data_IF_650339309228
#
_entry.id   IF_650339309228
#
_cell.length_a   1.000
_cell.length_b   1.000
_cell.length_c   1.000
_cell.angle_alpha   90.00
_cell.angle_beta   90.00
_cell.angle_gamma   90.00
#
_symmetry.space_group_name_H-M   'P 1'
#
loop_
_entity.id
_entity.type
_entity.pdbx_description
1 polymer ?
#
# COMPACT_ATOMS: atom_id res chain seq x y z
N UNK A 1 14.49 14.27 17.19
CA UNK A 1 12.52 13.85 17.82
C UNK A 1 12.73 12.43 17.68
N UNK A 2 12.12 11.89 18.52
CA UNK A 2 12.25 10.28 18.76
C UNK A 2 10.46 9.93 18.86
N UNK A 3 9.86 9.60 18.48
CA UNK A 3 8.36 9.19 18.35
C UNK A 3 8.17 7.86 17.99
N UNK A 4 6.74 7.22 18.65
CA UNK A 4 5.54 5.98 17.88
C UNK A 4 5.07 6.24 16.88
N UNK A 5 4.91 7.48 16.94
CA UNK A 5 3.81 8.42 15.93
C UNK A 5 4.34 8.42 14.32
N UNK A 6 4.02 7.31 13.89
CA UNK A 6 4.56 7.77 12.18
C UNK A 6 4.10 9.14 11.63
N UNK A 7 2.98 9.30 11.89
CA UNK A 7 2.01 10.53 11.24
C UNK A 7 3.24 11.66 11.36
N UNK A 8 3.73 11.71 12.66
CA UNK A 8 4.00 12.80 13.17
C UNK A 8 5.83 12.93 12.51
N UNK A 9 6.42 11.47 12.24
CA UNK A 9 7.60 11.61 11.43
C UNK A 9 7.72 11.80 10.08
N UNK A 10 6.40 11.34 10.17
CA UNK A 10 6.44 11.71 8.00
C UNK A 10 5.79 13.16 7.17
N UNK A 11 5.42 13.87 8.27
CA UNK A 11 5.24 15.30 8.53
C UNK A 11 5.75 16.39 8.57
N UNK A 12 6.64 16.04 9.68
CA UNK A 12 7.77 16.87 10.52
C UNK A 12 9.74 16.61 9.92
N UNK A 13 9.29 15.58 9.52
CA UNK A 13 11.21 14.89 9.68
C UNK A 13 10.93 15.45 8.04
N UNK A 14 13.12 16.34 8.12
CA UNK A 14 13.52 16.26 6.76
C UNK A 14 14.15 14.88 6.96
N UNK A 15 14.68 14.28 7.15
CA UNK A 15 15.17 12.58 7.41
C UNK A 15 14.43 11.74 9.00
N UNK A 16 14.62 10.47 8.36
CA UNK A 16 13.88 9.57 9.53
C UNK A 16 14.77 8.59 9.45
N UNK A 17 15.05 7.42 10.28
CA UNK A 17 15.38 6.29 10.73
C UNK A 17 14.50 5.22 11.27
N UNK A 18 14.22 4.07 10.05
CA UNK A 18 13.69 3.61 10.57
C UNK A 18 14.59 1.83 11.37
N UNK A 19 14.05 1.72 12.60
CA UNK A 19 15.04 0.75 13.42
C UNK A 19 13.84 -0.66 13.98
N UNK A 20 15.07 -1.70 13.69
CA UNK A 20 14.16 -2.74 13.95
C UNK A 20 15.24 -3.40 15.10
N UNK A 21 14.88 -4.05 16.01
CA UNK A 21 15.71 -5.09 16.85
C UNK A 21 17.10 -4.08 17.75
N UNK A 22 16.87 -2.85 17.86
CA UNK A 22 17.88 -1.83 18.85
C UNK A 22 18.89 -1.51 16.87
N UNK A 23 18.46 -1.64 15.78
CA UNK A 23 19.59 -1.40 14.35
C UNK A 23 18.91 -0.48 13.91
N UNK A 24 19.56 0.15 12.69
CA UNK A 24 18.92 1.13 11.99
C UNK A 24 18.54 0.17 11.17
N UNK A 25 17.44 0.19 10.12
CA UNK A 25 17.32 -0.90 8.91
C UNK A 25 17.47 0.02 7.67
N UNK A 26 16.76 1.24 7.63
CA UNK A 26 16.87 2.36 6.58
C UNK A 26 17.05 3.92 7.22
N UNK A 27 17.43 4.68 6.38
CA UNK A 27 17.36 6.22 6.79
C UNK A 27 17.27 6.99 5.33
N UNK A 28 16.20 8.06 5.30
CA UNK A 28 15.74 8.60 4.41
C UNK A 28 14.98 9.85 4.36
N UNK A 29 14.42 10.27 3.36
CA UNK A 29 13.34 10.90 3.47
C UNK A 29 12.23 10.73 3.76
N UNK A 30 11.42 11.00 4.56
CA UNK A 30 10.11 10.64 4.74
C UNK A 30 9.40 10.04 3.51
N UNK A 31 9.22 10.63 2.16
CA UNK A 31 9.31 10.63 1.01
C UNK A 31 9.43 9.12 0.39
N UNK A 32 10.98 8.95 0.60
CA UNK A 32 12.06 7.74 0.28
C UNK A 32 11.84 6.47 1.03
N UNK A 33 11.42 6.95 2.25
CA UNK A 33 10.92 5.88 3.35
C UNK A 33 9.91 4.71 2.81
N UNK A 34 9.07 5.78 2.50
CA UNK A 34 7.87 5.49 1.69
C UNK A 34 7.57 5.01 0.73
N UNK A 35 8.31 5.67 -0.22
CA UNK A 35 8.09 5.10 -2.04
C UNK A 35 9.26 3.84 -2.22
N UNK A 36 9.84 3.77 -1.21
CA UNK A 36 11.07 2.83 -1.67
C UNK A 36 11.55 2.35 -0.66
N UNK A 37 10.69 1.30 0.12
CA UNK A 37 10.99 0.93 1.59
C UNK A 37 12.10 -0.39 1.22
N UNK A 38 12.97 -0.47 1.65
CA UNK A 38 14.58 -1.35 1.72
C UNK A 38 13.55 -2.44 2.09
N UNK A 39 13.05 -2.91 2.92
CA UNK A 39 12.46 -4.07 3.18
C UNK A 39 11.08 -4.13 3.51
N UNK A 40 10.89 -5.92 3.61
CA UNK A 40 9.27 -6.09 3.42
C UNK A 40 8.64 -5.19 5.01
N UNK A 41 9.69 -5.14 5.98
CA UNK A 41 9.80 -4.95 7.47
C UNK A 41 9.53 -3.58 6.95
N UNK A 42 10.20 -2.56 6.61
CA UNK A 42 10.27 -1.53 6.55
C UNK A 42 8.66 -0.84 5.46
N UNK A 43 8.39 -1.60 4.64
CA UNK A 43 6.77 -1.56 3.99
C UNK A 43 6.33 -1.75 4.74
N UNK A 44 6.11 -2.43 5.63
CA UNK A 44 4.84 -3.15 6.59
C UNK A 44 4.92 -1.66 7.75
N UNK A 45 6.13 -1.24 7.97
CA UNK A 45 6.63 -0.91 9.27
C UNK A 45 5.84 0.49 8.87
N UNK A 46 6.09 1.41 7.96
CA UNK A 46 5.71 2.52 7.17
C UNK A 46 4.73 2.66 6.70
N UNK A 47 3.16 3.19 6.89
CA UNK A 47 2.00 3.18 6.35
C UNK A 47 1.73 1.92 6.22
N UNK A 48 0.87 1.77 5.20
CA UNK A 48 -0.04 0.84 4.81
C UNK A 48 0.39 0.26 3.26
N UNK A 49 0.67 -0.92 2.93
CA UNK A 49 0.81 -1.72 1.61
C UNK A 49 0.54 -2.99 1.85
N UNK A 50 0.14 -2.91 0.29
CA UNK A 50 -0.15 -4.60 -0.16
C UNK A 50 1.47 -5.08 -0.79
N UNK A 51 1.42 -6.45 0.19
CA UNK A 51 3.04 -7.14 -0.04
C UNK A 51 2.59 -8.50 -1.02
N UNK A 52 2.84 -8.63 -1.83
CA UNK A 52 2.76 -9.08 -3.19
C UNK A 52 3.94 -10.09 -3.35
N UNK A 53 3.85 -11.64 -3.16
CA UNK A 53 4.62 -12.94 -3.85
C UNK A 53 4.92 -12.44 -5.56
N UNK A 54 6.00 -12.11 -6.08
CA UNK A 54 6.21 -12.17 -7.58
C UNK A 54 7.05 -13.09 -7.70
N UNK A 55 6.96 -14.02 -8.95
CA UNK A 55 8.18 -15.00 -9.32
C UNK A 55 9.11 -14.92 -9.06
N UNK A 56 10.20 -15.64 -8.87
CA UNK A 56 11.39 -15.89 -8.47
C UNK A 56 11.85 -15.66 -6.79
N UNK A 57 10.75 -15.58 -6.02
CA UNK A 57 10.66 -15.39 -4.28
C UNK A 57 10.82 -14.52 -3.99
N UNK A 58 10.30 -12.85 -4.91
CA UNK A 58 10.67 -11.63 -4.50
C UNK A 58 9.45 -11.14 -3.96
N UNK A 59 9.30 -10.43 -3.30
CA UNK A 59 8.30 -9.41 -2.88
C UNK A 59 8.04 -7.86 -3.23
N UNK A 60 7.01 -7.54 -3.51
CA UNK A 60 6.61 -6.59 -4.56
C UNK A 60 5.64 -5.51 -3.20
N UNK A 61 6.31 -4.37 -2.71
CA UNK A 61 5.56 -3.04 -2.09
C UNK A 61 3.98 -2.79 -2.93
N UNK A 62 3.38 -2.34 -2.72
CA UNK A 62 2.45 -1.80 -3.55
C UNK A 62 1.66 -0.72 -2.67
N UNK A 63 1.53 0.29 -2.73
CA UNK A 63 0.79 1.45 -1.76
C UNK A 63 -0.61 1.44 -2.09
N UNK A 64 -1.44 1.19 -1.02
CA UNK A 64 -3.13 1.24 -1.47
C UNK A 64 -3.52 2.55 -2.53
N UNK A 65 -2.77 3.81 -2.23
CA UNK A 65 -3.45 4.75 -3.31
C UNK A 65 -2.88 4.55 -4.71
N UNK A 66 -1.58 3.77 -5.02
CA UNK A 66 -1.38 3.61 -6.65
C UNK A 66 -2.01 2.36 -7.11
N UNK A 67 -3.11 1.75 -6.42
CA UNK A 67 -4.39 0.84 -6.74
C UNK A 67 -5.53 1.76 -7.29
N UNK A 68 -6.27 1.70 -8.18
CA UNK A 68 -7.29 2.14 -9.20
C UNK A 68 -8.22 1.03 -8.31
N UNK A 69 -9.33 1.82 -8.27
CA UNK A 69 -10.36 1.16 -8.06
C UNK A 69 -11.55 1.72 -9.04
N UNK A 70 -12.49 0.43 -9.69
CA UNK A 70 -13.35 1.25 -10.91
C UNK A 70 -14.43 -0.25 -10.55
N UNK A 71 -15.67 0.75 -11.39
CA UNK A 71 -16.57 -0.72 -11.98
C UNK A 71 -16.59 -0.96 -13.30
N UNK A 72 -15.62 -0.58 -14.17
CA UNK A 72 -15.11 -1.27 -15.36
C UNK A 72 -13.44 -1.64 -15.44
N UNK A 73 -13.60 -2.19 -16.03
CA UNK A 73 -12.15 -2.79 -16.28
C UNK A 73 -10.98 -1.74 -16.36
N UNK A 74 -10.22 -1.30 -15.76
CA UNK A 74 -9.09 -0.57 -15.73
C UNK A 74 -8.31 -0.81 -17.04
N UNK A 75 -7.54 0.13 -18.34
CA UNK A 75 -6.38 -0.28 -19.01
C UNK A 75 -5.38 0.45 -18.18
N UNK A 76 -4.52 -0.87 -17.70
CA UNK A 76 -3.40 -0.83 -16.85
C UNK A 76 -2.84 -1.97 -16.99
N UNK A 77 -1.71 -2.23 -16.71
CA UNK A 77 -0.73 -3.49 -16.95
C UNK A 77 -1.42 -4.72 -16.07
N UNK A 78 -1.83 -4.31 -14.77
CA UNK A 78 -2.26 -5.61 -14.17
C UNK A 78 -4.16 -5.12 -13.21
N UNK A 79 -4.75 -5.37 -13.93
CA UNK A 79 -6.00 -5.55 -13.65
C UNK A 79 -7.10 -6.56 -12.96
N UNK A 80 -7.61 -6.63 -12.33
CA UNK A 80 -7.94 -7.84 -11.10
C UNK A 80 -9.16 -7.45 -10.70
N UNK A 81 -10.73 -8.26 -11.32
CA UNK A 81 -11.59 -8.63 -10.53
C UNK A 81 -11.77 -8.74 -9.09
N UNK A 82 -12.73 -8.10 -8.46
CA UNK A 82 -13.01 -8.56 -7.17
C UNK A 82 -13.91 -7.88 -6.30
N UNK A 83 -14.30 -8.09 -5.07
CA UNK A 83 -15.28 -7.50 -4.37
C UNK A 83 -15.02 -7.04 -3.12
N UNK A 84 -15.30 -5.80 -2.73
CA UNK A 84 -15.18 -4.89 -1.69
C UNK A 84 -15.56 -5.88 -0.69
N UNK A 85 -14.92 -6.06 0.73
CA UNK A 85 -15.59 -7.15 1.36
C UNK A 85 -15.53 -6.41 2.98
N UNK A 86 -14.88 -4.98 2.73
CA UNK A 86 -14.57 -3.85 4.12
C UNK A 86 -14.32 -2.65 3.34
N UNK A 87 -14.92 -1.47 4.15
CA UNK A 87 -14.51 0.05 3.78
C UNK A 87 -14.47 0.71 5.28
N UNK A 88 -13.10 1.15 5.22
CA UNK A 88 -12.62 2.19 6.73
C UNK A 88 -12.64 3.58 6.13
N UNK A 89 -13.29 4.27 7.01
CA UNK A 89 -13.32 5.67 6.62
C UNK A 89 -12.01 6.66 7.34
N UNK A 90 -11.23 7.26 7.06
CA UNK A 90 -9.85 8.10 7.19
C UNK A 90 -10.26 9.33 6.92
N UNK A 91 -11.21 9.98 7.18
CA UNK A 91 -11.18 11.69 6.96
C UNK A 91 -12.06 11.57 5.44
N UNK A 92 -10.98 12.11 4.45
CA UNK A 92 -11.44 12.11 3.08
C UNK A 92 -11.38 11.24 2.19
N UNK A 93 -10.53 9.93 2.94
CA UNK A 93 -9.98 8.95 2.37
C UNK A 93 -11.16 7.76 2.43
N UNK A 94 -11.05 7.08 1.67
CA UNK A 94 -11.64 5.64 2.26
C UNK A 94 -10.51 4.33 1.80
N UNK A 95 -10.70 3.53 2.80
CA UNK A 95 -9.56 2.52 2.48
C UNK A 95 -10.47 1.03 2.28
N UNK A 96 -10.81 0.53 1.17
CA UNK A 96 -11.41 -0.48 0.81
C UNK A 96 -10.62 -1.74 0.85
N UNK A 97 -11.12 -2.83 1.60
CA UNK A 97 -10.75 -3.91 1.03
C UNK A 97 -11.23 -4.74 0.45
N UNK A 98 -10.81 -5.55 -0.78
CA UNK A 98 -11.33 -6.34 -1.81
C UNK A 98 -10.53 -7.21 -1.62
N UNK A 99 -11.21 -8.44 -2.23
CA UNK A 99 -11.22 -10.26 -1.80
C UNK A 99 -11.40 -9.91 -3.58
N UNK A 100 -9.97 -10.82 -4.35
CA UNK A 100 -9.75 -10.97 -5.28
C UNK A 100 -10.78 -12.67 -5.99
N UNK A 101 -10.88 -13.00 -7.23
CA UNK A 101 -11.72 -14.30 -7.25
C UNK A 101 -10.50 -15.80 -7.20
N UNK A 102 -9.01 -15.29 -6.57
CA UNK A 102 -7.92 -16.22 -5.85
C UNK A 102 -8.31 -16.30 -4.92
N UNK A 103 -9.00 -15.58 -3.96
CA UNK A 103 -8.67 -15.65 -2.54
C UNK A 103 -8.18 -14.61 -2.09
N UNK A 104 -7.07 -14.14 -2.31
CA UNK A 104 -6.21 -12.81 -2.20
C UNK A 104 -6.96 -11.68 -1.74
N UNK A 105 -6.29 -10.81 -0.72
CA UNK A 105 -7.04 -9.51 0.14
C UNK A 105 -6.18 -8.43 -0.53
N UNK A 106 -6.53 -7.54 -1.03
CA UNK A 106 -5.88 -5.83 -1.72
C UNK A 106 -6.25 -5.46 -1.22
N UNK A 107 -5.88 -4.05 -0.77
CA UNK A 107 -6.28 -2.67 -0.22
C UNK A 107 -6.15 -1.91 -1.49
N UNK A 108 -6.97 -0.84 -1.56
CA UNK A 108 -6.99 0.12 -2.38
C UNK A 108 -7.62 1.69 -1.60
N UNK A 109 -7.31 2.85 -2.01
CA UNK A 109 -7.69 4.00 -1.39
C UNK A 109 -8.32 4.65 -2.98
N UNK A 110 -9.66 5.18 -1.88
CA UNK A 110 -10.22 5.80 -2.93
C UNK A 110 -10.96 7.21 -1.90
N UNK A 111 -11.18 8.55 -2.74
CA UNK A 111 -11.93 9.18 -2.47
C UNK A 111 -13.51 8.68 -2.56
N UNK A 112 -14.18 10.10 -1.52
CA UNK A 112 -15.70 9.64 -1.42
C UNK A 112 -15.87 8.78 -1.18
N UNK A 113 -17.62 8.35 -1.70
CA UNK A 113 -18.07 7.25 -1.11
C UNK A 113 -19.20 6.26 -2.07
N UNK A 114 -18.55 6.43 -2.93
CA UNK A 114 -18.83 5.80 -4.62
C UNK A 114 -18.51 4.08 -4.36
N UNK A 115 -17.86 3.77 -3.23
CA UNK A 115 -17.49 2.25 -3.05
C UNK A 115 -17.88 1.80 -1.68
N UNK A 116 -18.79 0.56 -1.71
CA UNK A 116 -19.14 0.26 -0.29
C UNK A 116 -19.07 -1.71 -0.77
N UNK A 117 -18.94 -1.82 0.39
CA UNK A 117 -19.15 -3.18 1.01
C UNK A 117 -20.24 -4.20 0.03
N UNK A 118 -19.97 -4.95 -0.41
CA UNK A 118 -20.82 -5.99 -1.26
C UNK A 118 -20.36 -5.39 -2.76
N UNK A 119 -19.74 -4.35 -3.59
CA UNK A 119 -19.89 -3.67 -4.33
C UNK A 119 -18.74 -5.03 -5.59
N UNK A 120 -18.89 -5.39 -6.85
CA UNK A 120 -18.01 -5.59 -7.71
C UNK A 120 -17.55 -4.87 -8.25
N UNK A 121 -16.22 -4.98 -8.22
CA UNK A 121 -14.96 -4.02 -8.50
C UNK A 121 -13.88 -4.58 -9.57
N UNK A 122 -13.05 -3.45 -10.01
CA UNK A 122 -11.63 -4.03 -11.00
C UNK A 122 -10.70 -3.26 -9.72
N UNK A 123 -9.70 -3.70 -9.86
CA UNK A 123 -8.47 -3.42 -8.86
C UNK A 123 -7.34 -3.04 -10.54
N UNK A 124 -6.26 -2.14 -10.40
CA UNK A 124 -5.61 -2.15 -11.57
C UNK A 124 -4.61 -0.90 -11.23
N UNK A 125 -3.53 -1.33 -11.38
CA UNK A 125 -2.22 -0.83 -11.11
C UNK A 125 -0.73 -1.07 -12.49
N UNK A 126 -0.66 0.23 -13.08
CA UNK A 126 1.13 -0.11 -13.18
C UNK A 126 1.72 -0.77 -13.69
N UNK A 127 2.88 -1.23 -14.09
CA UNK A 127 3.84 -2.04 -13.91
C UNK A 127 4.69 -1.28 -13.23
N UNK A 128 5.00 -0.03 -12.81
CA UNK A 128 6.19 0.83 -11.95
C UNK A 128 5.69 1.49 -10.74
N UNK A 129 3.94 0.68 -10.87
CA UNK A 129 3.22 1.55 -9.09
C UNK A 129 4.35 0.57 -7.98
N UNK A 130 4.58 -0.12 -8.33
CA UNK A 130 5.29 -0.72 -7.12
C UNK A 130 6.40 -1.14 -7.02
N UNK A 131 7.15 -1.00 -6.09
CA UNK A 131 8.36 -1.24 -5.39
C UNK A 131 8.75 -2.67 -5.00
N UNK A 132 9.94 -3.25 -5.63
CA UNK A 132 10.71 -4.71 -5.47
C UNK A 132 11.32 -4.29 -4.14
N UNK A 133 11.33 -5.08 -3.47
CA UNK A 133 11.71 -5.77 -2.08
C UNK A 133 13.35 -6.30 -1.97
N UNK A 134 14.25 -5.83 -1.37
CA UNK A 134 15.13 -6.46 -1.08
C UNK A 134 14.72 -7.86 -0.16
N UNK A 135 15.15 -9.23 -0.18
CA UNK A 135 15.09 -10.37 0.12
C UNK A 135 16.02 -10.06 1.97
#
# INVERSE_FOLDING_TARGET
MVTHDQEEAMSMASRMAVMRAGRVVQVGSPHDVYERPVSRFVADFIGIANIIEVPGGRWLALRPEKVVLSTVRPDTAHAFAGKIVDVAYEGARSLCRVVLGDGRSMLATTSGDAFRRGHDVWLGWDADAGHLLDT
#
